data_IF_142497023323
#
_entry.id   IF_142497023323
#
_cell.length_a   1.000
_cell.length_b   1.000
_cell.length_c   1.000
_cell.angle_alpha   90.00
_cell.angle_beta   90.00
_cell.angle_gamma   90.00
#
_symmetry.space_group_name_H-M   'P 1'
#
loop_
_entity.id
_entity.type
_entity.pdbx_description
1 polymer ?
#
# COMPACT_ATOMS: atom_id res chain seq x y z
N UNK A 1 37.69 12.97 23.14
CA UNK A 1 37.14 12.81 23.42
C UNK A 1 36.70 11.59 22.38
N UNK A 2 36.25 10.27 22.23
CA UNK A 2 36.29 9.15 21.54
C UNK A 2 35.03 8.98 21.16
N UNK A 3 34.51 9.10 19.88
CA UNK A 3 33.00 9.01 19.71
C UNK A 3 32.72 7.61 19.51
N UNK A 4 33.55 6.66 19.61
CA UNK A 4 33.44 4.92 19.20
C UNK A 4 33.61 4.42 20.48
N UNK A 5 33.22 3.09 20.48
CA UNK A 5 33.43 2.09 21.24
C UNK A 5 34.48 1.47 21.51
N UNK A 6 35.52 0.73 21.61
CA UNK A 6 37.11 0.16 21.37
C UNK A 6 36.64 -1.02 20.53
N UNK A 7 35.39 -1.85 20.68
CA UNK A 7 35.11 -2.74 19.68
C UNK A 7 34.69 -2.09 18.58
N UNK A 8 33.65 -1.04 18.31
CA UNK A 8 33.77 -0.26 17.08
C UNK A 8 34.70 0.26 16.71
N UNK A 9 35.91 0.26 16.87
CA UNK A 9 37.27 0.98 16.34
C UNK A 9 37.37 0.17 15.83
N UNK A 10 38.05 -1.31 16.21
CA UNK A 10 38.23 -2.89 15.89
C UNK A 10 37.47 -2.86 14.57
N UNK A 11 35.98 -2.51 14.41
CA UNK A 11 35.35 -3.19 13.55
C UNK A 11 35.72 -1.93 12.16
N UNK A 12 35.42 -1.13 12.75
CA UNK A 12 35.84 0.19 11.49
C UNK A 12 37.23 -0.14 10.63
N UNK A 13 38.41 -0.40 11.36
CA UNK A 13 39.55 -0.68 10.92
C UNK A 13 39.30 -1.67 10.35
N UNK A 14 38.23 -2.49 10.45
CA UNK A 14 38.60 -4.06 9.34
C UNK A 14 37.64 -3.83 8.22
N UNK A 15 36.89 -2.86 7.92
CA UNK A 15 36.70 -2.12 6.52
C UNK A 15 37.36 -2.33 5.43
N UNK A 16 37.27 -2.96 4.75
CA UNK A 16 38.39 -2.99 3.60
C UNK A 16 38.24 -1.53 2.84
N UNK A 17 39.21 -0.55 3.19
CA UNK A 17 39.11 0.47 2.21
C UNK A 17 39.98 0.54 0.89
N UNK A 18 39.53 1.01 0.23
CA UNK A 18 39.93 0.73 -1.34
C UNK A 18 40.86 1.67 -1.26
N UNK A 19 42.24 1.13 -2.08
CA UNK A 19 43.66 2.13 -2.04
C UNK A 19 43.78 2.99 -3.36
N UNK A 20 42.54 2.76 -4.14
CA UNK A 20 42.52 3.87 -5.45
C UNK A 20 41.73 5.28 -5.05
N UNK A 21 42.10 6.00 -5.08
CA UNK A 21 40.86 7.33 -5.28
C UNK A 21 40.12 7.31 -6.24
N UNK A 22 38.98 6.76 -5.52
CA UNK A 22 37.76 6.83 -6.79
C UNK A 22 36.81 7.96 -6.36
N UNK A 23 36.33 8.74 -6.57
CA UNK A 23 35.02 9.69 -6.22
C UNK A 23 33.61 8.56 -5.71
N UNK A 24 33.54 9.14 -4.54
CA UNK A 24 32.16 8.75 -3.69
C UNK A 24 31.25 8.58 -4.66
N UNK A 25 30.47 6.85 -4.58
CA UNK A 25 29.50 6.97 -5.56
C UNK A 25 28.00 7.02 -5.00
N UNK A 26 27.10 7.42 -5.05
CA UNK A 26 25.56 6.49 -4.28
C UNK A 26 25.53 5.17 -4.79
N UNK A 27 24.95 4.61 -3.71
CA UNK A 27 24.82 3.20 -3.83
C UNK A 27 23.57 2.86 -2.81
N UNK A 28 22.88 2.04 -3.75
CA UNK A 28 21.72 1.57 -2.96
C UNK A 28 21.58 0.23 -2.62
N UNK A 29 21.70 -0.12 -1.31
CA UNK A 29 22.06 -1.38 -0.31
C UNK A 29 21.00 -2.74 -0.13
N UNK A 30 19.85 -1.87 -1.21
CA UNK A 30 18.44 -2.71 -1.08
C UNK A 30 18.41 -3.52 -2.65
N UNK A 31 19.60 -3.10 -3.26
CA UNK A 31 19.67 -4.20 -4.48
C UNK A 31 21.27 -4.63 -4.67
N UNK A 32 21.50 -5.62 -5.11
CA UNK A 32 22.85 -6.40 -5.19
C UNK A 32 23.82 -5.83 -5.81
N UNK A 33 22.76 -5.16 -6.95
CA UNK A 33 24.22 -4.17 -7.96
C UNK A 33 24.55 -2.83 -7.40
N UNK A 34 24.14 -2.69 -6.27
CA UNK A 34 23.98 -1.00 -5.56
C UNK A 34 23.61 0.15 -6.61
N UNK A 35 22.69 -0.45 -7.31
CA UNK A 35 21.73 0.41 -8.35
C UNK A 35 20.14 0.55 -7.84
N UNK A 36 19.74 1.86 -8.30
CA UNK A 36 18.58 2.33 -7.71
C UNK A 36 17.68 2.42 -8.95
N UNK A 37 16.77 1.93 -8.53
CA UNK A 37 15.38 1.97 -9.73
C UNK A 37 14.32 1.88 -8.71
N UNK A 38 13.19 2.74 -9.69
CA UNK A 38 11.92 2.66 -9.39
C UNK A 38 11.53 1.77 -8.60
N UNK A 39 11.48 0.88 -9.58
CA UNK A 39 11.06 -0.90 -8.68
C UNK A 39 11.79 -1.32 -7.41
N UNK A 40 12.59 -1.02 -7.74
CA UNK A 40 13.27 -1.13 -6.02
C UNK A 40 13.04 -0.76 -4.79
N UNK A 41 12.72 0.78 -5.47
CA UNK A 41 12.53 1.37 -4.00
C UNK A 41 11.16 1.44 -3.70
N UNK A 42 10.57 1.09 -4.95
CA UNK A 42 8.70 0.60 -4.45
C UNK A 42 8.75 -0.29 -3.86
N UNK A 43 9.66 -1.72 -4.17
CA UNK A 43 9.60 -2.62 -2.94
C UNK A 43 9.91 -1.96 -1.42
N UNK A 44 10.53 -1.67 -1.45
CA UNK A 44 11.11 -0.96 -0.03
C UNK A 44 10.09 -0.30 0.62
N UNK A 45 9.57 0.64 0.32
CA UNK A 45 8.61 1.36 0.85
C UNK A 45 7.31 0.61 0.76
N UNK A 46 7.11 -0.32 -0.01
CA UNK A 46 5.89 -1.20 0.40
C UNK A 46 6.30 -2.24 1.55
N UNK A 47 7.87 -3.08 1.92
CA UNK A 47 7.88 -3.74 2.35
C UNK A 47 7.95 -3.18 4.01
N UNK A 48 8.01 -1.69 3.85
CA UNK A 48 8.23 -0.71 5.11
C UNK A 48 6.85 -0.78 5.57
N UNK A 49 5.69 -0.28 4.37
CA UNK A 49 4.29 -0.06 4.90
C UNK A 49 3.48 -1.31 5.53
N UNK A 50 4.50 -2.61 5.07
CA UNK A 50 3.65 -3.98 5.63
C UNK A 50 4.41 -4.37 6.62
N UNK A 51 5.21 -4.05 7.21
CA UNK A 51 5.71 -4.09 8.60
C UNK A 51 4.86 -3.33 9.78
N UNK A 52 3.99 -2.28 8.84
CA UNK A 52 3.23 -1.46 10.10
C UNK A 52 1.98 -2.13 10.03
N UNK A 53 1.66 -2.78 9.22
CA UNK A 53 0.39 -3.35 8.91
C UNK A 53 0.34 -5.08 9.43
N UNK A 54 0.42 -5.00 10.47
CA UNK A 54 0.49 -6.73 10.91
C UNK A 54 -0.58 -7.71 10.46
N UNK A 55 -0.37 -8.60 10.33
CA UNK A 55 -1.40 -10.00 10.13
C UNK A 55 -2.26 -9.87 8.54
N UNK A 56 -3.02 -9.06 8.42
CA UNK A 56 -4.08 -8.65 7.52
C UNK A 56 -3.83 -9.22 5.91
N UNK A 57 -2.57 -8.49 5.64
CA UNK A 57 -1.88 -8.32 4.23
C UNK A 57 -2.66 -9.89 3.42
N UNK A 58 -2.01 -10.76 4.14
CA UNK A 58 -2.35 -12.22 3.69
C UNK A 58 -3.77 -12.62 3.75
N UNK A 59 -4.50 -12.67 4.92
CA UNK A 59 -5.75 -12.46 4.46
C UNK A 59 -6.63 -12.18 3.69
N UNK A 60 -6.20 -10.50 2.93
CA UNK A 60 -6.77 -9.38 2.26
C UNK A 60 -6.24 -10.30 0.89
N UNK A 61 -5.05 -10.47 0.66
CA UNK A 61 -4.48 -11.34 -0.86
C UNK A 61 -5.49 -12.76 -0.96
N UNK A 62 -5.31 -13.71 0.70
CA UNK A 62 -6.19 -14.76 -0.01
C UNK A 62 -8.36 -14.27 -0.17
N UNK A 63 -8.54 -13.65 0.25
CA UNK A 63 -10.17 -12.97 0.04
C UNK A 63 -10.16 -12.51 -1.22
N UNK A 64 -9.12 -12.16 -2.34
CA UNK A 64 -9.32 -10.99 -3.79
C UNK A 64 -9.33 -12.71 -4.53
N UNK A 65 -7.79 -13.46 -4.15
CA UNK A 65 -7.86 -14.87 -4.97
C UNK A 65 -9.06 -15.67 -4.71
N UNK A 66 -9.64 -15.77 -3.82
CA UNK A 66 -11.18 -16.63 -3.62
C UNK A 66 -12.40 -16.12 -4.52
N UNK A 67 -12.37 -14.47 -4.74
CA UNK A 67 -12.93 -13.84 -5.40
C UNK A 67 -13.36 -14.24 -6.98
N UNK A 68 -11.82 -14.06 -7.34
CA UNK A 68 -11.33 -14.44 -8.78
C UNK A 68 -11.18 -15.47 -9.43
N UNK A 69 -11.22 -16.73 -8.26
CA UNK A 69 -11.48 -17.64 -8.56
C UNK A 69 -12.99 -18.49 -8.80
N UNK A 70 -14.30 -17.54 -8.24
CA UNK A 70 -15.58 -17.87 -8.42
C UNK A 70 -16.09 -18.08 -9.68
N UNK A 71 -16.81 -19.11 -10.60
CA UNK A 71 -17.58 -19.29 -11.46
C UNK A 71 -18.78 -18.38 -11.47
N UNK A 72 -18.64 -17.08 -11.43
CA UNK A 72 -19.64 -16.34 -11.80
C UNK A 72 -19.18 -15.19 -12.77
N UNK A 73 -20.42 -14.80 -13.78
CA UNK A 73 -19.70 -13.61 -14.84
C UNK A 73 -18.96 -12.39 -13.70
N UNK A 74 -18.02 -12.17 -14.96
CA UNK A 74 -17.15 -11.26 -14.53
C UNK A 74 -17.55 -9.67 -14.13
N UNK A 75 -18.49 -9.36 -14.57
CA UNK A 75 -19.48 -7.85 -14.04
C UNK A 75 -19.57 -8.14 -12.55
N UNK A 76 -20.21 -9.34 -12.04
CA UNK A 76 -20.57 -9.48 -10.65
C UNK A 76 -19.19 -9.31 -9.77
N UNK A 77 -18.10 -9.96 -10.53
CA UNK A 77 -16.50 -9.99 -9.77
C UNK A 77 -15.98 -8.47 -9.47
N UNK A 78 -16.33 -7.70 -10.77
CA UNK A 78 -15.91 -6.46 -10.87
C UNK A 78 -16.85 -5.42 -9.56
N UNK A 79 -17.93 -5.66 -9.72
CA UNK A 79 -18.97 -5.13 -9.01
C UNK A 79 -18.61 -5.17 -7.14
N UNK A 80 -18.82 -6.44 -7.09
CA UNK A 80 -17.97 -6.90 -5.79
C UNK A 80 -16.80 -6.58 -5.40
N UNK A 81 -15.84 -6.71 -6.52
CA UNK A 81 -14.50 -5.87 -6.15
C UNK A 81 -14.66 -4.72 -5.57
N UNK A 82 -15.19 -3.64 -6.37
CA UNK A 82 -15.65 -2.51 -6.17
C UNK A 82 -16.68 -1.86 -4.95
N UNK A 83 -17.23 -2.87 -4.45
CA UNK A 83 -17.95 -2.55 -3.35
C UNK A 83 -16.97 -3.07 -1.89
N UNK A 84 -16.71 -3.73 -1.87
CA UNK A 84 -15.37 -4.52 -0.81
C UNK A 84 -14.69 -3.27 -0.30
N UNK A 85 -14.08 -2.11 -1.67
CA UNK A 85 -13.44 -1.14 -1.87
C UNK A 85 -13.76 0.11 -1.56
N UNK A 86 -15.36 0.36 -1.09
CA UNK A 86 -15.82 1.40 -1.61
C UNK A 86 -15.76 2.20 -2.62
N UNK A 87 -15.02 1.58 -3.75
CA UNK A 87 -15.38 2.21 -4.75
C UNK A 87 -16.39 2.71 -5.94
N UNK A 88 -17.49 2.35 -5.49
CA UNK A 88 -18.98 2.35 -6.05
C UNK A 88 -19.39 3.85 -6.29
N UNK A 89 -20.10 4.05 -7.24
CA UNK A 89 -20.29 5.95 -6.80
C UNK A 89 -21.54 6.00 -5.88
N UNK A 90 -21.10 5.59 -4.65
CA UNK A 90 -22.47 5.95 -3.85
C UNK A 90 -22.40 7.97 -3.34
N UNK A 91 -23.68 8.68 -3.48
CA UNK A 91 -23.94 9.80 -2.68
C UNK A 91 -22.61 9.99 -1.99
N UNK A 92 -22.46 9.72 -1.05
CA UNK A 92 -21.44 10.05 0.20
C UNK A 92 -19.85 10.14 -0.47
N UNK A 93 -19.51 8.75 -1.37
CA UNK A 93 -18.14 8.91 -2.03
C UNK A 93 -18.41 9.77 -3.39
N UNK A 94 -19.36 10.47 -3.93
CA UNK A 94 -18.92 11.32 -4.44
C UNK A 94 -18.63 12.28 -3.56
N UNK A 95 -19.08 12.66 -2.23
CA UNK A 95 -19.06 14.19 -1.51
C UNK A 95 -17.45 14.15 -1.65
N UNK A 96 -16.91 12.92 -1.15
CA UNK A 96 -16.00 12.69 -0.32
C UNK A 96 -14.86 13.11 -1.18
N UNK A 97 -15.00 12.82 -2.63
CA UNK A 97 -14.33 13.40 -3.92
C UNK A 97 -14.78 14.83 -4.46
N UNK A 98 -15.14 15.68 -3.12
CA UNK A 98 -15.58 17.21 -3.76
C UNK A 98 -16.94 16.98 -4.85
N UNK A 99 -17.62 16.28 -5.09
CA UNK A 99 -18.82 16.61 -6.28
C UNK A 99 -19.34 17.23 -5.56
N UNK A 100 -20.19 18.41 -5.67
CA UNK A 100 -21.09 18.89 -5.33
C UNK A 100 -22.69 18.17 -5.47
N UNK A 101 -23.14 17.17 -4.37
CA UNK A 101 -23.77 16.18 -4.81
C UNK A 101 -24.20 16.50 -2.97
N UNK A 102 -25.82 16.64 -2.56
CA UNK A 102 -26.72 16.23 -1.44
C UNK A 102 -26.52 14.70 -1.41
N UNK A 103 -26.19 14.53 0.27
CA UNK A 103 -26.01 12.93 0.75
C UNK A 103 -27.13 12.16 0.57
N UNK A 104 -28.33 12.75 0.87
CA UNK A 104 -29.29 12.27 1.09
C UNK A 104 -29.53 10.98 0.06
N UNK A 105 -30.03 10.08 0.17
CA UNK A 105 -30.74 8.58 -0.36
C UNK A 105 -32.06 9.60 -1.65
N UNK A 106 -31.78 9.32 -2.52
CA UNK A 106 -32.86 9.83 -3.46
C UNK A 106 -33.65 8.74 -3.53
N UNK A 107 -33.40 7.52 -2.78
CA UNK A 107 -34.98 6.58 -2.93
C UNK A 107 -35.71 6.74 -1.73
N UNK A 108 -35.25 6.80 -0.41
CA UNK A 108 -35.83 6.71 0.67
C UNK A 108 -35.94 8.05 1.31
N UNK A 109 -35.64 9.23 1.16
CA UNK A 109 -35.18 10.62 1.66
C UNK A 109 -35.03 10.62 2.75
N UNK A 110 -34.67 10.04 3.57
CA UNK A 110 -34.35 9.84 5.49
C UNK A 110 -33.04 9.84 5.61
N UNK A 111 -31.99 8.98 5.15
CA UNK A 111 -30.41 8.85 5.12
C UNK A 111 -29.58 9.34 4.56
N UNK A 112 -28.61 8.94 4.65
CA UNK A 112 -27.16 9.30 3.66
C UNK A 112 -26.89 8.03 2.69
N UNK A 113 -27.06 8.20 1.88
CA UNK A 113 -26.46 6.98 0.69
C UNK A 113 -25.08 6.73 1.22
N UNK A 114 -24.74 5.82 1.85
CA UNK A 114 -24.13 4.77 2.20
C UNK A 114 -23.70 3.64 1.09
N UNK A 115 -22.87 2.82 0.87
CA UNK A 115 -22.95 2.10 0.30
C UNK A 115 -23.34 0.92 0.77
N UNK A 116 -23.14 0.42 1.68
CA UNK A 116 -24.66 -0.24 3.00
C UNK A 116 -25.78 0.11 2.22
N UNK A 117 -26.56 1.22 2.66
CA UNK A 117 -27.53 2.02 2.85
C UNK A 117 -27.92 1.70 1.50
N UNK A 118 -27.34 1.80 0.12
CA UNK A 118 -27.60 1.96 -0.92
C UNK A 118 -27.99 0.08 -1.65
N UNK A 119 -27.11 -0.75 -0.76
CA UNK A 119 -27.10 -2.14 -1.43
C UNK A 119 -28.19 -2.86 -0.62
N UNK A 120 -28.33 -2.80 1.02
CA UNK A 120 -29.28 -3.38 1.89
C UNK A 120 -30.17 -2.69 2.23
N UNK A 121 -29.92 -1.16 2.84
CA UNK A 121 -30.68 -0.97 3.97
C UNK A 121 -31.76 -0.04 3.47
N UNK A 122 -31.86 0.25 1.73
CA UNK A 122 -32.66 0.87 1.46
C UNK A 122 -33.99 0.95 1.26
#
# INVERSE_FOLDING_TARGET
MSFFLDLDKELICSIPVDFQERDDCLSWHFDKTGSYTVKSGYKVAMDAKCQEASSNLKVEQQWWLSLWNLKIPLKVKVFAWKACLNGLPCLINLRKRNVLVNPICHCCNLEEETLEHALFWC
#
